data_IF_156957584798
#
_entry.id   IF_156957584798
#
_cell.length_a   1.000
_cell.length_b   1.000
_cell.length_c   1.000
_cell.angle_alpha   90.00
_cell.angle_beta   90.00
_cell.angle_gamma   90.00
#
_symmetry.space_group_name_H-M   'P 1'
#
loop_
_entity.id
_entity.type
_entity.pdbx_description
1 polymer ?
#
# COMPACT_ATOMS: atom_id res chain seq x y z
N UNK A 1 -40.27 53.93 14.15
CA UNK A 1 -38.72 53.69 13.75
C UNK A 1 -38.22 52.28 12.42
N UNK A 2 -37.51 52.58 11.78
CA UNK A 2 -36.99 52.15 10.96
C UNK A 2 -37.80 50.89 10.31
N UNK A 3 -37.95 51.41 9.04
CA UNK A 3 -37.59 50.62 7.33
C UNK A 3 -36.56 50.54 7.34
N UNK A 4 -36.50 49.60 6.09
CA UNK A 4 -35.24 49.20 5.35
C UNK A 4 -34.73 50.23 4.34
N UNK A 5 -33.37 50.51 4.07
CA UNK A 5 -32.98 50.50 2.47
C UNK A 5 -31.36 50.05 2.87
N UNK A 6 -31.48 49.24 1.71
CA UNK A 6 -29.98 48.43 1.19
C UNK A 6 -28.93 49.00 0.25
N UNK A 7 -27.53 49.35 0.46
CA UNK A 7 -26.35 49.81 -0.35
C UNK A 7 -25.70 49.01 -1.45
N UNK A 8 -26.19 48.61 -2.71
CA UNK A 8 -25.28 47.49 -3.77
C UNK A 8 -23.89 48.16 -3.68
N UNK A 9 -22.94 47.52 -3.50
CA UNK A 9 -21.64 48.10 -3.86
C UNK A 9 -21.62 46.92 -5.54
N UNK A 10 -21.06 48.20 -6.29
CA UNK A 10 -20.95 47.66 -7.28
C UNK A 10 -19.50 47.06 -7.64
N UNK A 11 -19.48 45.68 -8.43
CA UNK A 11 -18.19 45.21 -9.03
C UNK A 11 -17.83 45.71 -10.35
N UNK A 12 -16.16 45.90 -10.20
CA UNK A 12 -15.94 46.31 -11.65
C UNK A 12 -15.73 45.01 -12.48
N UNK A 13 -15.29 45.64 -13.76
CA UNK A 13 -15.49 44.67 -14.89
C UNK A 13 -14.45 44.11 -15.27
N UNK A 14 -14.30 43.30 -15.63
CA UNK A 14 -13.00 42.03 -16.41
C UNK A 14 -12.60 42.88 -17.33
N UNK A 15 -10.99 42.62 -17.38
CA UNK A 15 -9.86 43.27 -18.30
C UNK A 15 -9.94 42.51 -19.91
N UNK A 16 -10.07 43.05 -21.03
CA UNK A 16 -10.08 42.28 -22.00
C UNK A 16 -8.35 41.87 -22.77
N UNK A 17 -8.81 40.78 -23.51
CA UNK A 17 -8.38 40.58 -24.46
C UNK A 17 -6.80 40.23 -24.87
N UNK A 18 -6.13 38.65 -24.64
CA UNK A 18 -5.06 38.62 -24.87
C UNK A 18 -5.03 37.58 -25.70
N UNK A 19 -4.54 38.11 -27.23
CA UNK A 19 -4.81 37.73 -28.56
C UNK A 19 -3.53 36.21 -28.69
N UNK A 20 -3.81 35.14 -28.64
CA UNK A 20 -2.52 34.27 -28.66
C UNK A 20 -2.45 33.87 -30.48
N UNK A 21 -0.91 33.91 -30.37
CA UNK A 21 -0.54 33.61 -31.92
C UNK A 21 -0.23 32.34 -32.25
N UNK A 22 -0.53 31.88 -33.60
CA UNK A 22 -0.93 30.62 -34.60
C UNK A 22 0.16 29.52 -34.07
N UNK A 23 -0.29 28.31 -34.27
CA UNK A 23 0.15 27.03 -34.28
C UNK A 23 1.40 27.01 -35.43
N UNK A 24 2.52 26.30 -35.59
CA UNK A 24 3.19 26.00 -36.86
C UNK A 24 3.17 24.58 -37.28
N UNK A 25 2.95 23.72 -37.94
CA UNK A 25 3.32 22.44 -38.39
C UNK A 25 4.35 22.28 -39.01
N UNK A 26 4.87 20.66 -38.61
CA UNK A 26 5.76 19.94 -40.10
C UNK A 26 6.94 20.19 -39.72
N UNK A 27 8.02 19.11 -39.27
CA UNK A 27 8.28 18.38 -40.27
C UNK A 27 9.66 17.30 -39.86
N UNK A 28 9.24 16.14 -40.24
CA UNK A 28 10.09 14.99 -40.28
C UNK A 28 11.44 14.96 -40.85
N UNK A 29 12.61 14.48 -40.54
CA UNK A 29 13.36 13.21 -41.76
C UNK A 29 13.48 12.56 -41.79
N UNK A 30 13.25 11.73 -42.41
CA UNK A 30 13.12 9.71 -42.27
C UNK A 30 15.16 9.60 -42.62
N UNK A 31 15.69 8.71 -41.84
CA UNK A 31 16.66 7.87 -41.80
C UNK A 31 16.96 6.57 -41.56
N UNK A 32 16.31 5.83 -41.64
CA UNK A 32 16.77 4.59 -41.72
C UNK A 32 18.31 3.94 -41.89
N UNK A 33 19.05 3.35 -41.14
CA UNK A 33 19.84 2.01 -41.72
C UNK A 33 20.27 1.12 -40.44
N UNK A 34 19.41 -0.05 -40.82
CA UNK A 34 20.67 -1.39 -40.10
C UNK A 34 20.62 -1.71 -39.18
N UNK A 35 19.75 -3.05 -38.60
CA UNK A 35 19.99 -3.84 -37.70
C UNK A 35 21.20 -4.56 -37.99
N UNK A 36 21.98 -4.63 -36.77
CA UNK A 36 23.18 -5.17 -36.80
C UNK A 36 22.69 -6.84 -36.56
N UNK A 37 22.12 -7.84 -37.30
CA UNK A 37 21.73 -9.18 -36.88
C UNK A 37 23.01 -9.59 -36.56
N UNK A 38 23.72 -9.75 -34.82
CA UNK A 38 24.15 -10.39 -34.32
C UNK A 38 23.92 -11.73 -34.52
N UNK A 39 24.20 -12.87 -35.15
CA UNK A 39 24.20 -14.05 -35.14
C UNK A 39 25.09 -14.69 -34.05
N UNK A 40 24.53 -14.92 -32.60
CA UNK A 40 25.33 -15.83 -31.59
C UNK A 40 24.39 -17.29 -31.78
N UNK A 41 25.00 -17.74 -33.23
CA UNK A 41 24.45 -19.32 -32.52
C UNK A 41 25.38 -19.33 -31.52
N UNK A 42 24.74 -20.32 -30.65
CA UNK A 42 25.39 -21.75 -29.74
C UNK A 42 25.67 -21.60 -28.75
N UNK A 43 25.43 -20.42 -27.53
CA UNK A 43 26.45 -21.63 -26.48
C UNK A 43 25.15 -21.58 -25.31
N UNK A 44 24.09 -22.68 -25.33
CA UNK A 44 23.17 -23.20 -24.36
C UNK A 44 24.61 -23.59 -23.02
N UNK A 45 24.70 -22.41 -21.95
CA UNK A 45 24.92 -22.53 -20.94
C UNK A 45 23.68 -22.57 -20.47
N UNK A 46 23.77 -24.26 -19.72
CA UNK A 46 23.10 -24.55 -18.72
C UNK A 46 24.50 -24.06 -17.51
N UNK A 47 24.01 -22.55 -17.08
CA UNK A 47 23.94 -21.85 -15.82
C UNK A 47 22.65 -21.87 -15.04
N UNK A 48 22.72 -22.62 -13.94
CA UNK A 48 21.62 -21.92 -13.04
C UNK A 48 22.00 -20.57 -12.77
N UNK A 49 21.10 -20.04 -13.34
CA UNK A 49 21.16 -18.36 -12.74
C UNK A 49 21.18 -18.33 -11.29
N UNK A 50 21.94 -18.41 -10.61
CA UNK A 50 22.14 -18.22 -9.00
C UNK A 50 21.38 -17.23 -8.85
N UNK A 51 20.14 -17.23 -8.24
CA UNK A 51 18.82 -16.34 -8.29
C UNK A 51 19.83 -15.21 -7.55
N UNK A 52 19.93 -13.98 -8.06
CA UNK A 52 19.83 -12.66 -7.82
C UNK A 52 19.01 -12.77 -6.11
N UNK A 53 19.43 -12.50 -5.26
CA UNK A 53 18.82 -12.72 -4.20
C UNK A 53 19.00 -11.19 -3.65
N UNK A 54 17.70 -10.35 -3.71
CA UNK A 54 17.50 -9.12 -2.96
C UNK A 54 17.93 -8.69 -1.72
N UNK A 55 18.69 -7.76 -1.21
CA UNK A 55 18.89 -7.38 0.21
C UNK A 55 18.06 -7.09 0.91
N UNK A 56 17.56 -7.41 2.34
CA UNK A 56 16.52 -6.88 2.66
C UNK A 56 16.32 -5.04 2.63
N UNK A 57 17.73 -4.28 3.14
CA UNK A 57 16.92 -3.01 2.88
C UNK A 57 16.29 -2.53 1.64
N UNK A 58 16.90 -3.41 -0.09
CA UNK A 58 16.62 -2.89 -0.97
C UNK A 58 15.00 -3.54 -1.19
N UNK A 59 14.41 -4.39 -0.62
CA UNK A 59 13.10 -5.37 -0.33
C UNK A 59 12.11 -4.16 0.58
N UNK A 60 12.52 -3.77 1.58
CA UNK A 60 12.55 -2.45 2.47
C UNK A 60 11.95 -0.77 1.97
N UNK A 61 13.08 -0.40 0.84
CA UNK A 61 12.88 0.55 0.05
C UNK A 61 11.84 0.42 -0.83
N UNK A 62 11.86 -0.95 -1.64
CA UNK A 62 10.79 -1.39 -2.91
C UNK A 62 9.84 -1.18 -2.05
N UNK A 63 9.36 -1.78 -0.64
CA UNK A 63 8.14 -1.67 -0.22
C UNK A 63 7.83 0.00 0.23
N UNK A 64 8.42 0.76 1.00
CA UNK A 64 8.21 1.71 1.07
C UNK A 64 7.54 2.65 -0.27
N UNK A 65 7.94 2.88 -1.47
CA UNK A 65 7.87 3.49 -2.52
C UNK A 65 6.87 3.24 -2.97
N UNK A 66 5.80 1.81 -3.15
CA UNK A 66 4.59 1.29 -2.69
C UNK A 66 3.60 1.63 -2.26
N UNK A 67 3.80 2.00 -0.93
CA UNK A 67 3.02 1.97 0.20
C UNK A 67 3.39 4.00 0.10
N UNK A 68 4.10 4.95 -0.44
CA UNK A 68 3.94 6.12 -0.85
C UNK A 68 3.07 6.21 -1.87
N UNK A 69 3.18 5.55 -2.92
CA UNK A 69 2.08 5.26 -4.16
C UNK A 69 0.99 5.31 -4.06
N UNK A 70 0.77 4.70 -3.00
CA UNK A 70 -1.00 3.74 -2.61
C UNK A 70 -0.69 2.19 -3.42
N UNK A 71 -1.90 1.76 -2.72
CA UNK A 71 -1.85 0.16 -2.89
C UNK A 71 -3.50 0.00 -3.65
N UNK A 72 -3.51 -0.92 -4.61
CA UNK A 72 -4.89 -1.19 -4.64
C UNK A 72 -6.56 -0.66 -5.19
N UNK A 73 -7.32 -0.42 -4.38
CA UNK A 73 -8.07 0.22 -4.42
C UNK A 73 -8.20 1.35 -3.40
N UNK A 74 -6.86 1.28 -2.63
CA UNK A 74 -6.80 2.16 -1.16
C UNK A 74 -7.38 1.76 -0.10
N UNK A 75 -7.83 0.82 0.38
CA UNK A 75 -8.49 0.27 1.46
C UNK A 75 -7.38 -0.76 2.15
N UNK A 76 -6.05 -0.67 1.54
CA UNK A 76 -4.79 -1.03 2.59
C UNK A 76 -4.10 -0.11 2.10
N UNK A 77 -3.34 -0.19 3.36
CA UNK A 77 -1.80 0.69 3.30
C UNK A 77 -0.84 0.79 4.69
N UNK A 78 -0.01 0.97 4.29
CA UNK A 78 1.38 1.12 5.27
C UNK A 78 2.18 1.46 5.06
N UNK A 79 3.05 2.04 5.99
CA UNK A 79 4.03 3.21 5.78
C UNK A 79 5.16 3.02 7.25
N UNK A 80 5.94 3.77 6.93
CA UNK A 80 7.36 3.52 8.20
C UNK A 80 6.65 4.19 9.61
N UNK A 81 6.99 3.94 10.93
CA UNK A 81 6.16 4.51 11.52
C UNK A 81 7.43 5.05 12.53
N UNK A 82 8.53 5.49 12.22
CA UNK A 82 9.61 6.49 12.34
C UNK A 82 9.99 6.13 11.16
N UNK A 83 10.49 8.05 10.57
CA UNK A 83 10.79 8.24 9.42
C UNK A 83 12.43 8.00 9.66
N UNK A 84 13.32 7.96 11.19
CA UNK A 84 14.81 8.19 11.10
C UNK A 84 15.13 6.98 11.20
N UNK A 85 14.19 5.84 11.42
CA UNK A 85 14.69 4.42 11.92
C UNK A 85 15.70 3.93 9.84
N UNK A 86 16.57 4.18 10.10
CA UNK A 86 17.40 3.57 9.55
C UNK A 86 17.42 2.10 9.03
N UNK A 87 16.94 1.26 9.98
CA UNK A 87 17.33 -0.15 9.53
C UNK A 87 15.53 -0.67 9.05
N UNK A 88 14.44 0.20 8.86
CA UNK A 88 13.12 0.28 8.55
C UNK A 88 12.44 -0.58 9.17
N UNK A 89 12.44 -0.66 10.48
CA UNK A 89 11.86 -2.35 10.89
C UNK A 89 10.61 -2.01 11.54
N UNK A 90 9.81 -0.99 11.84
CA UNK A 90 8.52 -0.22 12.62
C UNK A 90 7.73 -0.05 11.59
N UNK A 91 6.83 -0.46 11.16
CA UNK A 91 5.94 -0.40 9.80
C UNK A 91 4.85 -0.18 10.74
N UNK A 92 3.78 1.03 9.82
CA UNK A 92 2.18 1.14 10.34
C UNK A 92 1.38 0.38 9.04
N UNK A 93 0.33 -0.26 9.48
CA UNK A 93 -0.42 -0.68 8.47
C UNK A 93 -1.95 -0.08 8.66
N UNK A 94 -2.30 0.01 7.69
CA UNK A 94 -4.10 0.55 7.66
C UNK A 94 -4.77 -0.62 6.92
N UNK A 95 -5.89 -1.10 7.69
CA UNK A 95 -7.56 -1.79 6.88
C UNK A 95 -8.02 -1.20 6.94
N UNK A 96 -8.90 -0.64 5.85
CA UNK A 96 -10.39 -0.34 5.75
C UNK A 96 -11.46 -1.90 5.93
N UNK A 97 -11.90 -1.77 7.24
CA UNK A 97 -13.02 -2.91 7.13
C UNK A 97 -14.21 -3.47 5.94
N UNK A 98 -13.61 -4.70 5.55
CA UNK A 98 -14.45 -5.01 4.31
C UNK A 98 -16.14 -4.96 4.63
N UNK A 99 -16.95 -4.47 3.28
CA UNK A 99 -18.26 -3.93 3.10
C UNK A 99 -18.66 -5.84 3.24
N UNK A 100 -20.25 -5.25 4.04
CA UNK A 100 -20.77 -6.65 4.52
C UNK A 100 -20.64 -7.30 5.46
N UNK A 101 -19.80 -6.87 6.67
CA UNK A 101 -19.31 -7.75 7.12
C UNK A 101 -19.80 -6.71 8.79
N UNK A 102 -19.29 -7.08 9.83
CA UNK A 102 -19.61 -6.54 10.98
C UNK A 102 -18.27 -5.19 11.41
N UNK A 103 -17.25 -5.84 10.17
CA UNK A 103 -16.09 -4.56 10.04
C UNK A 103 -16.33 -3.39 9.39
N UNK A 104 -17.02 -3.39 8.29
CA UNK A 104 -17.83 -2.33 7.53
C UNK A 104 -17.83 -0.83 8.26
N UNK A 105 -17.34 0.26 7.70
CA UNK A 105 -17.14 1.87 8.07
C UNK A 105 -15.39 1.75 9.12
N UNK A 106 -15.00 0.56 9.70
CA UNK A 106 -14.08 0.89 10.34
C UNK A 106 -12.68 0.81 9.90
N UNK A 107 -11.94 1.79 11.02
CA UNK A 107 -10.59 1.70 10.59
C UNK A 107 -9.92 0.87 11.27
N UNK A 108 -8.78 0.20 10.70
CA UNK A 108 -7.79 -0.69 11.85
C UNK A 108 -6.44 -0.44 11.81
N UNK A 109 -6.05 -0.12 12.61
CA UNK A 109 -4.72 0.09 12.30
C UNK A 109 -3.62 -0.94 13.06
N UNK A 110 -2.58 -1.67 12.25
CA UNK A 110 -1.35 -2.53 12.80
C UNK A 110 -0.44 -2.30 12.76
N UNK A 111 0.53 -2.34 13.41
CA UNK A 111 1.91 -2.67 13.96
C UNK A 111 2.41 -4.16 12.92
N UNK A 112 3.73 -3.68 11.76
CA UNK A 112 4.08 -4.62 11.41
C UNK A 112 6.04 -4.68 11.59
N UNK A 113 6.50 -5.29 12.13
CA UNK A 113 7.85 -5.78 12.54
C UNK A 113 8.87 -6.17 12.06
N UNK A 114 9.37 -5.48 10.61
CA UNK A 114 10.35 -6.43 9.99
C UNK A 114 11.85 -6.14 10.51
N UNK A 115 12.39 -7.89 11.08
CA UNK A 115 13.23 -8.04 12.24
C UNK A 115 14.60 -8.01 10.75
N UNK A 116 15.94 -8.42 11.36
CA UNK A 116 16.68 -8.61 10.59
C UNK A 116 16.80 -9.55 9.26
N UNK A 117 15.91 -10.45 9.78
CA UNK A 117 15.65 -11.80 8.99
C UNK A 117 14.65 -11.45 7.73
N UNK A 118 13.66 -10.56 8.12
CA UNK A 118 12.66 -10.31 6.72
C UNK A 118 13.81 -9.90 5.53
N UNK A 119 13.18 -10.26 4.22
CA UNK A 119 12.19 -11.03 3.84
C UNK A 119 12.34 -12.95 3.69
N UNK A 120 13.31 -12.96 4.62
CA UNK A 120 13.40 -14.50 5.06
C UNK A 120 12.21 -15.85 5.61
N UNK A 121 12.01 -14.48 6.49
CA UNK A 121 11.26 -14.72 7.74
C UNK A 121 10.16 -13.98 7.78
N UNK A 122 8.96 -14.21 7.76
CA UNK A 122 7.83 -13.30 7.82
C UNK A 122 8.12 -11.69 9.08
N UNK A 123 7.43 -11.09 8.86
CA UNK A 123 7.66 -10.23 10.03
C UNK A 123 6.39 -10.28 11.23
N UNK A 124 6.61 -10.03 11.82
CA UNK A 124 5.69 -9.80 13.51
C UNK A 124 4.59 -8.83 13.09
N UNK A 125 3.31 -9.23 13.09
CA UNK A 125 1.87 -8.35 12.91
C UNK A 125 0.95 -8.82 14.03
N UNK A 126 0.97 -7.45 14.52
CA UNK A 126 0.05 -7.04 15.65
C UNK A 126 -1.06 -6.20 15.59
N UNK A 127 -2.11 -6.08 15.61
CA UNK A 127 -3.19 -5.27 15.68
C UNK A 127 -3.04 -4.33 16.62
N UNK A 128 -2.96 -3.02 16.40
CA UNK A 128 -3.30 -1.95 17.54
C UNK A 128 -4.56 -1.17 17.61
N UNK A 129 -5.31 -1.25 16.59
CA UNK A 129 -7.06 -1.40 17.22
C UNK A 129 -7.36 -2.59 17.71
N UNK A 130 -8.21 -2.57 18.64
CA UNK A 130 -8.77 -3.97 19.07
C UNK A 130 -9.94 -4.44 18.00
N UNK A 131 -9.97 -6.12 17.90
CA UNK A 131 -9.77 -6.66 16.83
C UNK A 131 -10.59 -8.04 17.40
N UNK A 132 -11.93 -8.60 17.12
CA UNK A 132 -12.48 -9.79 17.32
C UNK A 132 -11.99 -10.62 16.32
N UNK A 133 -11.04 -11.64 15.73
CA UNK A 133 -10.64 -12.39 14.67
C UNK A 133 -9.97 -13.90 15.29
N UNK A 134 -10.49 -14.97 14.26
CA UNK A 134 -10.43 -16.02 14.73
C UNK A 134 -8.62 -16.25 15.07
N UNK A 135 -7.76 -15.67 14.20
CA UNK A 135 -6.07 -15.80 14.11
C UNK A 135 -5.37 -14.34 15.20
N UNK A 136 -6.17 -13.66 15.86
CA UNK A 136 -5.81 -12.14 16.25
C UNK A 136 -6.37 -13.02 18.23
N UNK A 137 -4.81 -12.96 18.63
CA UNK A 137 -5.12 -13.18 20.29
C UNK A 137 -5.24 -11.49 20.73
N UNK A 138 -6.93 -12.12 21.70
CA UNK A 138 -7.83 -11.17 21.88
C UNK A 138 -7.02 -10.18 22.80
N UNK A 139 -5.72 -10.30 23.56
CA UNK A 139 -5.35 -9.57 24.83
C UNK A 139 -4.07 -8.57 24.27
N UNK A 140 -3.42 -9.37 23.27
CA UNK A 140 -2.29 -8.93 22.74
C UNK A 140 -2.65 -8.35 21.31
N UNK A 141 -3.43 -8.70 20.39
CA UNK A 141 -3.76 -8.08 19.48
C UNK A 141 -2.56 -9.29 18.02
N UNK A 142 -1.70 -9.99 18.79
CA UNK A 142 -0.98 -10.34 17.85
C UNK A 142 -1.63 -11.10 17.05
N UNK A 143 -0.96 -11.48 15.46
CA UNK A 143 -1.38 -12.75 15.19
C UNK A 143 -0.79 -14.05 14.85
N UNK A 144 -1.50 -14.92 15.37
CA UNK A 144 -1.02 -16.23 15.15
C UNK A 144 -1.13 -16.53 14.24
N UNK A 145 0.76 -16.59 13.47
CA UNK A 145 1.27 -17.48 12.75
C UNK A 145 0.66 -18.76 12.02
N UNK A 146 0.17 -19.68 13.03
CA UNK A 146 -0.39 -20.97 12.87
C UNK A 146 -1.92 -21.28 12.38
N UNK A 147 -2.65 -19.94 12.77
CA UNK A 147 -3.44 -19.69 12.56
C UNK A 147 -4.21 -18.95 11.07
N UNK A 148 -2.49 -18.03 10.57
CA UNK A 148 -2.94 -17.35 9.34
C UNK A 148 -2.15 -18.20 8.24
N UNK A 149 -2.50 -18.83 7.44
CA UNK A 149 -1.94 -19.62 6.43
C UNK A 149 -0.77 -18.70 5.83
N UNK A 150 -0.75 -17.18 5.15
CA UNK A 150 0.30 -16.52 4.53
C UNK A 150 1.24 -16.42 5.55
N UNK A 151 1.56 -16.44 6.71
CA UNK A 151 2.64 -16.27 7.82
C UNK A 151 3.10 -17.68 8.15
N UNK A 152 2.14 -18.49 8.01
CA UNK A 152 2.60 -20.42 8.51
C UNK A 152 3.12 -20.81 7.38
N UNK A 153 2.80 -20.42 6.17
CA UNK A 153 3.59 -20.94 4.57
C UNK A 153 3.97 -19.48 4.06
N UNK A 154 5.00 -18.63 5.00
CA UNK A 154 5.88 -18.01 4.71
C UNK A 154 6.52 -17.97 3.19
N UNK A 155 6.87 -17.22 2.17
CA UNK A 155 7.73 -17.34 1.23
C UNK A 155 8.34 -15.64 1.37
N UNK A 156 9.64 -16.05 0.61
CA UNK A 156 10.29 -14.24 0.59
C UNK A 156 9.71 -13.27 -0.36
N UNK A 157 8.99 -14.19 -1.03
CA UNK A 157 8.18 -12.96 -2.47
C UNK A 157 6.86 -12.36 -1.65
N UNK A 158 6.28 -12.98 -1.09
CA UNK A 158 5.61 -11.90 0.44
C UNK A 158 5.88 -10.98 0.63
N UNK A 159 4.88 -9.65 0.70
CA UNK A 159 5.20 -8.32 1.15
C UNK A 159 4.12 -8.26 2.65
N UNK A 160 4.24 -6.85 2.77
CA UNK A 160 3.50 -6.35 4.21
C UNK A 160 2.08 -6.11 3.12
N UNK A 161 1.79 -5.46 1.90
CA UNK A 161 1.19 -5.48 1.36
C UNK A 161 0.35 -6.91 1.31
N UNK A 162 0.60 -8.06 1.21
CA UNK A 162 0.50 -9.13 0.85
C UNK A 162 -0.64 -9.82 2.41
N UNK A 163 0.24 -9.21 3.35
CA UNK A 163 -0.15 -9.32 5.07
C UNK A 163 -1.64 -8.57 4.84
N UNK A 164 -1.66 -7.65 4.82
CA UNK A 164 -2.82 -6.93 5.39
C UNK A 164 -4.11 -7.00 3.79
N UNK A 165 -3.68 -7.65 2.56
CA UNK A 165 -4.45 -8.08 1.62
C UNK A 165 -4.96 -8.86 2.46
N UNK A 166 -4.67 -10.01 2.98
CA UNK A 166 -4.59 -11.64 3.31
C UNK A 166 -5.43 -11.20 4.46
N UNK A 167 -5.01 -10.83 5.49
CA UNK A 167 -5.80 -10.19 6.59
C UNK A 167 -7.47 -9.27 6.53
N UNK A 168 -7.41 -8.63 5.58
CA UNK A 168 -8.74 -8.54 5.22
C UNK A 168 -9.79 -9.11 4.64
N UNK A 169 -9.16 -10.24 3.97
CA UNK A 169 -10.31 -11.27 3.52
C UNK A 169 -10.18 -11.99 4.16
N UNK A 170 -9.40 -12.47 5.08
CA UNK A 170 -9.75 -13.28 7.00
C UNK A 170 -10.72 -12.51 7.67
N UNK A 171 -11.00 -11.32 7.49
CA UNK A 171 -12.28 -10.24 8.04
C UNK A 171 -13.23 -10.82 7.49
N UNK A 172 -13.50 -11.08 6.16
CA UNK A 172 -14.63 -11.35 5.38
C UNK A 172 -15.07 -13.17 5.24
N UNK A 173 -14.09 -13.88 6.04
CA UNK A 173 -14.54 -15.08 6.42
C UNK A 173 -15.90 -15.43 6.68
N UNK A 174 -16.97 -16.30 6.66
CA UNK A 174 -17.89 -17.00 7.29
C UNK A 174 -17.29 -17.09 8.75
N UNK A 175 -16.30 -17.66 9.56
CA UNK A 175 -16.14 -17.48 10.98
C UNK A 175 -15.80 -16.09 11.46
N UNK A 176 -15.34 -14.93 10.53
CA UNK A 176 -15.30 -13.65 11.09
C UNK A 176 -15.77 -12.67 11.06
N UNK A 177 -16.78 -12.35 10.13
CA UNK A 177 -17.62 -11.61 9.01
C UNK A 177 -18.81 -11.40 10.39
N UNK A 178 -19.12 -11.94 11.15
CA UNK A 178 -20.21 -11.37 12.38
C UNK A 178 -19.57 -12.00 13.81
N UNK A 179 -18.69 -11.86 13.62
CA UNK A 179 -18.10 -11.64 15.40
C UNK A 179 -18.04 -10.46 16.10
N UNK A 180 -18.97 -10.64 17.00
CA UNK A 180 -19.41 -9.19 17.91
C UNK A 180 -17.88 -8.57 18.08
N UNK A 181 -17.97 -7.28 17.59
CA UNK A 181 -16.43 -6.99 17.69
C UNK A 181 -16.72 -5.96 19.13
N UNK A 182 -15.30 -5.39 19.71
CA UNK A 182 -15.54 -4.82 20.78
C UNK A 182 -15.62 -2.79 20.08
N UNK A 183 -15.44 -2.04 21.20
CA UNK A 183 -16.23 -0.53 20.53
C UNK A 183 -14.82 -0.20 19.81
N UNK A 184 -15.48 0.42 18.97
CA UNK A 184 -14.75 1.41 17.68
C UNK A 184 -13.61 2.13 18.42
N UNK A 185 -12.52 2.66 18.32
CA UNK A 185 -11.52 3.27 18.83
C UNK A 185 -10.70 2.76 20.38
N UNK A 186 -11.17 1.44 20.59
CA UNK A 186 -10.93 1.08 21.43
C UNK A 186 -8.56 0.32 20.75
N UNK A 187 -7.78 0.26 22.00
CA UNK A 187 -6.47 -0.19 21.07
C UNK A 187 -6.11 -1.05 22.24
N UNK A 188 -4.77 -1.99 21.71
CA UNK A 188 -3.88 -3.02 22.50
C UNK A 188 -3.04 -1.87 23.64
#
# INVERSE_FOLDING_TARGET
QRGTSAAERARPPPPTGARAPPRNPLSHPSGGLLPVLLHFSGMASSGDAAGVVVPRNFRLLEELERGEKGIGDGTVSYGMDDADDIYMRSWTGTIIGPHNTVHEGRIYQLKLFCDKDYPDRPPTVRFHSRINMTCVNAETGLVDQRKFSLLSNWRREYTMENILIQLKKEMATSHNRKLVQPPEGTFY
#
